data_IF_273014616579
#
_entry.id   IF_273014616579
#
_cell.length_a   1.000
_cell.length_b   1.000
_cell.length_c   1.000
_cell.angle_alpha   90.00
_cell.angle_beta   90.00
_cell.angle_gamma   90.00
#
_symmetry.space_group_name_H-M   'P 1'
#
loop_
_entity.id
_entity.type
_entity.pdbx_description
1 polymer ?
#
# COMPACT_ATOMS: atom_id res chain seq x y z
N UNK A 1 -52.34 -11.28 18.35
CA UNK A 1 -51.58 -11.83 16.68
C UNK A 1 -50.27 -11.64 16.73
N UNK A 2 -49.37 -12.69 15.85
CA UNK A 2 -48.52 -13.35 16.28
C UNK A 2 -47.08 -11.67 16.01
N UNK A 3 -48.02 -11.12 14.89
CA UNK A 3 -47.30 -9.48 14.52
C UNK A 3 -46.88 -8.88 15.71
N UNK A 4 -48.49 -8.40 16.53
CA UNK A 4 -48.61 -7.86 17.79
C UNK A 4 -47.04 -7.93 18.47
N UNK A 5 -46.51 -9.44 18.96
CA UNK A 5 -45.81 -9.94 19.76
C UNK A 5 -44.15 -9.58 19.32
N UNK A 6 -44.13 -9.30 18.03
CA UNK A 6 -43.17 -9.46 17.28
C UNK A 6 -42.48 -7.89 17.17
N UNK A 7 -43.51 -6.75 17.08
CA UNK A 7 -43.52 -5.67 17.33
C UNK A 7 -43.07 -5.23 18.68
N UNK A 8 -43.99 -6.05 20.01
CA UNK A 8 -43.06 -5.51 21.22
C UNK A 8 -42.09 -6.33 21.44
N UNK A 9 -41.72 -7.03 21.04
CA UNK A 9 -40.43 -7.90 21.51
C UNK A 9 -38.79 -7.01 21.03
N UNK A 10 -39.46 -6.98 19.30
CA UNK A 10 -38.59 -5.55 18.98
C UNK A 10 -38.70 -3.91 19.54
N UNK A 11 -39.82 -3.40 20.35
CA UNK A 11 -39.51 -2.37 20.79
C UNK A 11 -39.10 -2.42 21.98
N UNK A 12 -38.67 -3.83 22.71
CA UNK A 12 -38.17 -3.96 24.10
C UNK A 12 -36.43 -3.94 23.91
N UNK A 13 -36.30 -4.74 22.82
CA UNK A 13 -34.63 -4.64 22.01
C UNK A 13 -34.63 -3.53 22.01
N UNK A 14 -35.41 -2.87 21.41
CA UNK A 14 -34.66 -1.26 21.28
C UNK A 14 -34.19 -0.42 22.57
N UNK A 15 -35.54 -0.74 23.49
CA UNK A 15 -35.04 0.17 24.72
C UNK A 15 -34.16 -0.63 25.81
N UNK A 16 -33.75 -1.28 25.85
CA UNK A 16 -32.35 -1.90 25.98
C UNK A 16 -30.79 -1.40 25.76
N UNK A 17 -31.08 -1.29 24.43
CA UNK A 17 -29.55 -0.96 23.65
C UNK A 17 -29.11 0.34 23.93
N UNK A 18 -29.35 1.57 25.20
CA UNK A 18 -28.71 1.82 25.25
C UNK A 18 -27.18 2.21 26.10
N UNK A 19 -26.57 0.98 26.58
CA UNK A 19 -25.56 0.44 27.06
C UNK A 19 -24.15 -0.35 26.30
N UNK A 20 -24.16 -0.51 25.12
CA UNK A 20 -23.78 -1.17 24.15
C UNK A 20 -23.05 -0.86 22.90
N UNK A 21 -22.62 0.56 23.02
CA UNK A 21 -22.21 1.14 21.84
C UNK A 21 -20.74 0.60 21.14
N UNK A 22 -20.37 -0.76 21.24
CA UNK A 22 -19.21 -1.27 20.69
C UNK A 22 -19.33 -1.94 20.12
N UNK A 23 -20.29 -2.96 19.15
CA UNK A 23 -20.78 -3.91 18.54
C UNK A 23 -21.60 -3.32 16.89
N UNK A 24 -20.53 -2.90 16.24
CA UNK A 24 -21.52 -2.87 14.86
C UNK A 24 -22.00 -3.98 14.33
N UNK A 25 -23.22 -4.31 14.44
CA UNK A 25 -23.61 -5.53 13.92
C UNK A 25 -23.13 -5.66 12.53
N UNK A 26 -23.23 -4.55 11.60
CA UNK A 26 -22.83 -5.35 10.17
C UNK A 26 -21.12 -4.72 9.58
N UNK A 27 -20.63 -5.85 8.83
CA UNK A 27 -19.58 -5.69 8.29
C UNK A 27 -19.47 -4.73 7.38
N UNK A 28 -18.38 -3.72 7.16
CA UNK A 28 -18.52 -2.42 6.15
C UNK A 28 -17.09 -2.30 5.77
N UNK A 29 -16.91 -1.53 4.77
CA UNK A 29 -15.50 -1.57 3.92
C UNK A 29 -14.09 -1.42 5.30
N UNK A 30 -14.90 -0.90 6.28
CA UNK A 30 -13.56 -0.28 7.39
C UNK A 30 -12.98 -1.24 7.99
N UNK A 31 -14.04 -2.25 8.38
CA UNK A 31 -13.97 -3.88 9.34
C UNK A 31 -12.87 -4.46 8.07
N UNK A 32 -13.26 -4.91 6.84
CA UNK A 32 -13.20 -5.60 5.55
C UNK A 32 -11.07 -4.79 6.15
N UNK A 33 -11.11 -3.58 5.75
CA UNK A 33 -10.03 -3.22 5.40
C UNK A 33 -8.92 -3.36 6.46
N UNK A 34 -9.76 -3.49 7.96
CA UNK A 34 -8.40 -3.63 9.19
C UNK A 34 -8.17 -5.14 8.92
N UNK A 35 -8.83 -6.18 8.96
CA UNK A 35 -8.78 -7.87 8.65
C UNK A 35 -7.30 -7.66 7.41
N UNK A 36 -7.69 -7.12 6.52
CA UNK A 36 -6.71 -7.25 4.83
C UNK A 36 -5.59 -6.57 5.17
N UNK A 37 -5.62 -5.69 6.46
CA UNK A 37 -4.27 -4.66 6.55
C UNK A 37 -3.40 -5.96 7.65
N UNK A 38 -4.45 -6.45 8.62
CA UNK A 38 -3.53 -6.91 9.81
C UNK A 38 -2.99 -8.87 9.07
N UNK A 39 -3.72 -8.70 8.06
CA UNK A 39 -3.31 -9.89 7.25
C UNK A 39 -1.71 -9.40 5.90
N UNK A 40 -1.88 -8.93 5.41
CA UNK A 40 -0.87 -8.48 4.21
C UNK A 40 0.24 -7.75 5.28
N UNK A 41 0.14 -7.00 6.20
CA UNK A 41 0.85 -5.66 6.63
C UNK A 41 0.61 -4.72 6.11
N UNK A 42 -0.06 -4.67 4.78
CA UNK A 42 -0.42 -3.05 4.26
C UNK A 42 -1.76 -2.69 4.79
N UNK A 43 -1.29 -1.37 5.12
CA UNK A 43 -2.50 -0.13 5.82
C UNK A 43 -3.49 0.26 4.72
N UNK A 44 -4.86 -0.76 4.20
CA UNK A 44 -6.06 -0.07 3.68
C UNK A 44 -6.87 0.62 4.37
N UNK A 45 -7.01 0.80 5.73
CA UNK A 45 -7.66 1.71 5.99
C UNK A 45 -7.65 3.70 6.48
N UNK A 46 -6.05 3.79 6.09
CA UNK A 46 -5.85 5.40 5.72
C UNK A 46 -6.53 6.09 4.43
N UNK A 47 -7.15 5.42 3.69
CA UNK A 47 -7.33 5.62 2.52
C UNK A 47 -8.26 6.91 1.75
N UNK A 48 -8.76 7.59 2.80
CA UNK A 48 -9.75 8.84 2.22
C UNK A 48 -9.50 10.06 2.08
N UNK A 49 -8.81 10.76 2.67
CA UNK A 49 -8.30 12.04 2.58
C UNK A 49 -6.68 13.11 2.92
N UNK A 50 -6.35 12.10 3.91
CA UNK A 50 -4.65 12.39 3.80
C UNK A 50 -4.10 11.95 2.79
N UNK A 51 -4.18 10.40 2.55
CA UNK A 51 -3.60 9.86 1.04
C UNK A 51 -3.99 10.76 -0.50
N UNK A 52 -4.75 11.05 -0.56
CA UNK A 52 -5.42 12.03 -1.71
C UNK A 52 -4.18 12.91 -1.70
N UNK A 53 -4.53 14.08 -0.36
CA UNK A 53 -3.36 15.12 -0.08
C UNK A 53 -1.79 14.16 -0.24
N UNK A 54 -1.50 13.71 -0.30
CA UNK A 54 -0.20 12.72 0.12
C UNK A 54 -0.04 12.51 -1.66
N UNK A 55 -1.00 12.03 -2.22
CA UNK A 55 -0.85 11.84 -3.60
C UNK A 55 -0.36 13.08 -4.73
N UNK A 56 -1.52 14.05 -4.15
CA UNK A 56 -1.39 15.47 -5.02
C UNK A 56 0.04 16.28 -4.58
N UNK A 57 0.75 16.50 -3.82
CA UNK A 57 1.72 16.55 -3.15
C UNK A 57 3.21 15.96 -3.56
N UNK A 58 3.16 14.91 -4.39
CA UNK A 58 3.79 13.55 -4.11
C UNK A 58 5.21 13.85 -4.71
N UNK A 59 5.28 15.11 -5.72
CA UNK A 59 6.80 15.30 -6.38
C UNK A 59 7.63 16.22 -5.23
N UNK A 60 6.40 16.77 -4.48
CA UNK A 60 7.06 18.16 -3.55
C UNK A 60 7.30 17.11 -2.24
N UNK A 61 6.85 16.75 -2.16
CA UNK A 61 7.62 15.49 -1.12
C UNK A 61 8.98 15.11 -1.42
N UNK A 62 8.61 14.39 -2.35
CA UNK A 62 10.29 13.58 -2.81
C UNK A 62 11.20 14.91 -3.14
N UNK A 63 10.90 15.81 -3.21
CA UNK A 63 12.03 16.78 -3.40
C UNK A 63 12.24 17.43 -2.26
N UNK A 64 11.58 17.24 -0.95
CA UNK A 64 12.41 16.84 0.45
C UNK A 64 13.54 16.30 0.79
N UNK A 65 13.84 15.18 0.21
CA UNK A 65 15.19 13.97 0.02
C UNK A 65 15.64 14.54 -0.89
N UNK A 66 15.43 15.08 -2.70
CA UNK A 66 16.13 14.62 -3.39
C UNK A 66 15.95 16.07 -4.17
N UNK A 67 17.36 16.66 -4.10
CA UNK A 67 17.28 18.11 -4.99
C UNK A 67 17.79 17.45 -6.47
N UNK A 68 17.11 18.38 -7.16
CA UNK A 68 16.80 17.84 -8.77
C UNK A 68 16.20 16.88 -8.80
N UNK A 69 17.02 15.91 -10.09
CA UNK A 69 16.39 15.19 -10.98
C UNK A 69 14.70 15.50 -11.30
N UNK A 70 14.60 16.54 -11.80
CA UNK A 70 12.58 16.79 -12.02
C UNK A 70 12.39 16.33 -12.81
N UNK A 71 13.29 15.66 -13.93
CA UNK A 71 12.47 14.72 -14.80
C UNK A 71 12.01 13.12 -13.90
N UNK A 72 12.80 12.74 -13.51
CA UNK A 72 12.53 11.23 -12.60
C UNK A 72 11.51 11.28 -11.60
N UNK A 73 11.53 12.90 -10.41
CA UNK A 73 10.99 12.82 -9.92
C UNK A 73 9.37 12.86 -10.22
N UNK A 74 9.13 13.92 -11.66
CA UNK A 74 7.83 13.92 -11.95
C UNK A 74 7.28 12.52 -13.04
N UNK A 75 8.22 12.04 -13.47
CA UNK A 75 7.58 10.56 -13.95
C UNK A 75 6.99 9.56 -13.28
N UNK A 76 8.31 9.63 -12.28
CA UNK A 76 7.85 8.53 -10.50
C UNK A 76 5.75 8.77 -10.29
N UNK A 77 5.76 10.38 -9.90
CA UNK A 77 4.75 11.14 -9.39
C UNK A 77 3.53 10.94 -10.22
N UNK A 78 3.71 11.21 -11.56
CA UNK A 78 2.53 11.03 -12.38
C UNK A 78 2.33 9.88 -12.93
N UNK A 79 2.83 8.64 -12.61
CA UNK A 79 2.74 7.41 -12.73
C UNK A 79 2.07 6.64 -11.54
N UNK A 80 2.27 7.00 -10.51
CA UNK A 80 1.80 6.72 -8.87
C UNK A 80 0.62 7.37 -8.86
N UNK A 81 0.33 8.67 -9.43
CA UNK A 81 -1.05 9.19 -9.27
C UNK A 81 -1.97 8.42 -10.23
N UNK A 82 -1.24 7.98 -11.40
CA UNK A 82 -2.34 7.55 -12.59
C UNK A 82 -3.29 5.58 -11.83
N UNK A 83 -1.86 5.22 -11.37
CA UNK A 83 -2.07 4.09 -10.88
C UNK A 83 -3.13 3.94 -9.68
N UNK A 84 -3.26 5.42 -8.69
CA UNK A 84 -3.92 5.36 -7.99
C UNK A 84 -5.23 5.89 -8.45
N UNK A 85 -5.46 6.51 -9.43
CA UNK A 85 -6.49 7.21 -10.38
C UNK A 85 -7.30 6.01 -10.78
N UNK A 86 -6.92 4.53 -11.12
CA UNK A 86 -7.38 3.17 -11.56
C UNK A 86 -6.95 3.51 -13.26
N UNK A 87 -6.37 4.34 -13.57
CA UNK A 87 -5.50 4.75 -14.91
C UNK A 87 -4.83 3.46 -15.47
N UNK A 88 -4.23 3.11 -14.52
CA UNK A 88 -3.40 2.11 -14.40
C UNK A 88 -3.75 0.62 -15.33
N UNK A 89 -2.83 -0.55 -15.90
CA UNK A 89 -3.47 -1.96 -16.07
C UNK A 89 -3.68 -2.79 -15.11
N UNK A 90 -4.49 -3.07 -15.25
CA UNK A 90 -4.93 -4.11 -14.13
C UNK A 90 -3.81 -5.26 -13.78
N UNK A 91 -3.41 -5.84 -14.65
CA UNK A 91 -1.90 -6.90 -14.75
C UNK A 91 -0.35 -6.30 -14.95
N UNK A 92 -0.26 -5.34 -14.91
CA UNK A 92 0.70 -4.69 -14.57
C UNK A 92 1.15 -4.37 -13.30
N UNK A 93 2.56 -4.33 -12.72
CA UNK A 93 3.44 -3.50 -11.88
C UNK A 93 2.41 -1.63 -11.80
N UNK A 94 2.27 -1.07 -11.02
CA UNK A 94 1.99 0.23 -10.65
C UNK A 94 2.81 1.17 -11.40
N UNK A 95 4.46 0.91 -11.51
CA UNK A 95 5.34 1.54 -12.44
C UNK A 95 6.33 0.79 -12.49
N UNK A 96 7.04 0.38 -13.55
CA UNK A 96 8.54 -0.21 -13.58
C UNK A 96 9.56 1.02 -14.31
N UNK A 97 10.62 1.29 -13.68
CA UNK A 97 11.77 2.69 -14.06
C UNK A 97 12.41 1.94 -13.79
N UNK A 98 13.76 2.23 -14.87
CA UNK A 98 14.84 2.18 -15.05
C UNK A 98 15.98 3.26 -14.82
N UNK A 99 16.42 3.58 -13.50
CA UNK A 99 17.69 4.90 -13.03
C UNK A 99 18.58 5.15 -13.47
N UNK A 100 19.01 5.47 -14.35
CA UNK A 100 20.53 5.43 -14.70
C UNK A 100 21.11 6.99 -14.76
N UNK A 101 22.30 6.98 -14.12
CA UNK A 101 23.41 8.41 -14.00
C UNK A 101 24.77 7.74 -13.53
N UNK A 102 25.27 9.20 -12.80
CA UNK A 102 26.47 8.11 -11.84
C UNK A 102 25.99 7.75 -10.43
N UNK A 103 27.16 7.27 -9.90
CA UNK A 103 26.84 7.35 -8.53
C UNK A 103 26.76 8.52 -7.70
N UNK A 104 25.93 8.14 -6.52
CA UNK A 104 25.57 9.16 -5.69
C UNK A 104 24.50 10.39 -6.23
N UNK A 105 24.32 10.29 -7.04
CA UNK A 105 23.22 11.48 -7.53
C UNK A 105 21.92 11.14 -7.22
N UNK A 106 21.60 10.18 -6.16
CA UNK A 106 20.58 10.09 -5.78
C UNK A 106 19.19 8.99 -6.31
N UNK A 107 19.26 8.05 -7.10
CA UNK A 107 18.61 7.29 -7.87
C UNK A 107 17.87 6.14 -6.89
N UNK A 108 19.15 5.54 -5.59
CA UNK A 108 18.22 4.62 -4.75
C UNK A 108 17.56 5.51 -3.46
N UNK A 109 18.14 6.66 -3.55
CA UNK A 109 17.33 7.64 -2.52
C UNK A 109 15.97 8.18 -2.95
N UNK A 110 15.96 8.57 -4.58
CA UNK A 110 14.26 8.05 -4.61
C UNK A 110 13.20 6.95 -4.74
N UNK A 111 14.39 5.75 -4.40
CA UNK A 111 13.43 4.52 -4.61
C UNK A 111 12.70 4.92 -2.93
N UNK A 112 13.78 5.12 -1.99
CA UNK A 112 13.54 5.13 -0.25
C UNK A 112 12.81 6.02 -0.69
N UNK A 113 12.90 7.37 -1.21
CA UNK A 113 12.06 8.16 -0.48
C UNK A 113 10.34 8.00 -1.27
N UNK A 114 10.07 7.51 -1.96
CA UNK A 114 9.51 6.84 -2.92
C UNK A 114 8.30 6.23 -1.55
N UNK A 115 8.96 5.15 -1.20
CA UNK A 115 8.49 3.56 -0.03
C UNK A 115 8.40 4.46 1.16
N UNK A 116 8.87 5.55 1.37
CA UNK A 116 8.53 6.31 2.85
C UNK A 116 7.02 7.04 2.70
N UNK A 117 6.92 7.79 1.46
CA UNK A 117 5.44 8.40 1.10
C UNK A 117 4.78 7.33 0.92
N UNK A 118 5.04 6.42 0.20
CA UNK A 118 3.49 4.99 -0.29
C UNK A 118 3.19 4.56 0.85
N UNK A 119 4.19 4.06 1.86
CA UNK A 119 4.07 3.21 2.84
C UNK A 119 4.23 3.64 4.48
N UNK A 120 4.61 4.93 4.66
CA UNK A 120 5.36 5.87 6.04
C UNK A 120 6.46 5.56 6.21
N UNK A 121 7.29 4.28 5.58
CA UNK A 121 8.86 3.43 6.33
C UNK A 121 9.56 2.86 5.01
N UNK A 122 10.76 4.09 5.15
CA UNK A 122 11.57 3.46 3.86
C UNK A 122 11.98 1.71 3.75
N UNK A 123 11.80 1.44 5.04
CA UNK A 123 12.25 -0.02 5.06
C UNK A 123 11.42 -1.09 4.67
N UNK A 124 9.95 -0.75 4.17
CA UNK A 124 9.16 -1.33 4.01
C UNK A 124 9.72 -1.56 2.18
N UNK A 125 10.72 -1.46 1.57
CA UNK A 125 11.21 -1.53 0.43
C UNK A 125 11.77 -2.75 0.24
N UNK A 126 11.61 -3.61 -0.38
CA UNK A 126 12.46 -5.06 -0.64
C UNK A 126 13.12 -4.30 -1.73
N UNK A 127 14.48 -4.37 -1.16
CA UNK A 127 16.09 -4.50 -1.93
C UNK A 127 16.42 -5.50 -1.77
N UNK A 128 16.46 -5.57 -3.21
CA UNK A 128 17.60 -6.46 -3.89
C UNK A 128 18.58 -6.50 -4.35
N UNK A 129 19.71 -6.87 -3.88
CA UNK A 129 21.22 -5.95 -4.38
C UNK A 129 21.94 -6.88 -5.57
N UNK A 130 21.44 -6.72 -6.81
CA UNK A 130 21.98 -6.83 -7.92
C UNK A 130 23.11 -7.52 -8.14
N UNK A 131 24.14 -7.06 -6.93
CA UNK A 131 25.42 -7.37 -7.25
C UNK A 131 26.14 -8.82 -6.64
N UNK A 132 24.30 -9.82 -5.63
CA UNK A 132 24.75 -10.93 -5.61
C UNK A 132 24.28 -11.84 -6.52
N UNK A 133 23.65 -10.88 -7.34
CA UNK A 133 23.23 -11.76 -8.91
C UNK A 133 23.85 -12.15 -10.27
N UNK A 134 25.51 -12.25 -10.16
CA UNK A 134 25.62 -12.22 -11.40
C UNK A 134 25.99 -13.64 -12.01
N UNK A 135 26.33 -14.52 -11.11
CA UNK A 135 26.53 -16.14 -11.32
C UNK A 135 25.02 -17.10 -11.26
N UNK A 136 24.98 -17.70 -12.37
CA UNK A 136 23.98 -17.96 -13.03
C UNK A 136 23.17 -18.86 -11.95
N UNK A 137 23.74 -19.15 -10.88
CA UNK A 137 23.20 -19.93 -9.82
C UNK A 137 22.27 -18.84 -8.92
N UNK A 138 22.61 -17.99 -8.89
CA UNK A 138 22.40 -17.01 -7.54
C UNK A 138 20.96 -16.82 -7.96
N UNK A 139 20.41 -16.98 -9.06
CA UNK A 139 18.71 -16.79 -9.68
C UNK A 139 17.80 -17.47 -8.57
N UNK A 140 18.40 -19.02 -8.18
CA UNK A 140 17.39 -19.51 -7.07
C UNK A 140 17.41 -19.01 -6.03
N UNK A 141 17.87 -17.60 -5.92
CA UNK A 141 17.42 -17.09 -4.30
C UNK A 141 16.76 -16.20 -4.54
N UNK A 142 16.18 -15.73 -5.62
CA UNK A 142 14.87 -15.09 -6.13
C UNK A 142 13.54 -15.60 -5.82
N UNK A 143 13.58 -16.87 -7.34
CA UNK A 143 12.28 -17.57 -7.29
C UNK A 143 12.58 -18.90 -6.48
N UNK A 144 13.45 -19.32 -5.95
CA UNK A 144 13.58 -20.66 -5.25
C UNK A 144 14.28 -21.76 -5.59
N UNK A 145 14.78 -22.39 -5.26
CA UNK A 145 15.73 -23.73 -5.82
C UNK A 145 14.23 -24.55 -6.01
N UNK A 146 14.71 -25.39 -7.33
CA UNK A 146 14.19 -26.54 -7.58
C UNK A 146 13.49 -27.66 -6.88
N UNK A 147 12.40 -28.08 -6.89
CA UNK A 147 12.19 -29.17 -6.14
C UNK A 147 12.64 -30.48 -6.01
N UNK A 148 13.22 -30.86 -4.57
CA UNK A 148 14.31 -31.97 -4.76
C UNK A 148 16.01 -31.44 -4.22
N UNK A 149 16.04 -30.06 -4.59
CA UNK A 149 17.11 -29.36 -4.11
C UNK A 149 16.82 -28.75 -2.87
N UNK A 150 18.02 -28.40 -2.11
CA UNK A 150 18.36 -27.52 -0.84
C UNK A 150 17.97 -26.41 -1.02
N UNK A 151 17.43 -25.63 -0.79
CA UNK A 151 17.13 -23.87 -0.90
C UNK A 151 16.47 -23.08 0.43
#
# INVERSE_FOLDING_TARGET
GAIQEVETAIANLESTSTESTMLTEAVGPDQISEVVSRWTGIPVSRLGQNEKEKLIGLGDRLHQRLVGQDHAVRAVAETVLRSRAGLGRPQQPTGSFLFLGPTGVGKTELAKALAEQLFDDDKLMIRIDMSEYMEQHSVARLIGAPPGYVG
#
